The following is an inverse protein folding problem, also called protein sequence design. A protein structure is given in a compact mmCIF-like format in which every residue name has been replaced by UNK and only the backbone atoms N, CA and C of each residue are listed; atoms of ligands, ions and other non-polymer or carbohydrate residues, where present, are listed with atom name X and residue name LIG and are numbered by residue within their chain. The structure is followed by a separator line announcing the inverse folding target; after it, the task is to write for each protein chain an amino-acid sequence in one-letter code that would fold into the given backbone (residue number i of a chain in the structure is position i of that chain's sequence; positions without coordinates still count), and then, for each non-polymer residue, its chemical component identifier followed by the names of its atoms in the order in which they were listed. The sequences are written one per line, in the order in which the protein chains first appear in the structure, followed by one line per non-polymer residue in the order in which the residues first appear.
data_IF_367283065002
#
_entry.id   IF_367283065002
#
_cell.length_a   1.000
_cell.length_b   1.000
_cell.length_c   1.000
_cell.angle_alpha   90.00
_cell.angle_beta   90.00
_cell.angle_gamma   90.00
#
_symmetry.space_group_name_H-M   'P 1'
#
loop_
_entity.id
_entity.type
_entity.pdbx_description
1 polymer ?
#
# COMPACT_ATOMS: atom_id res chain seq x y z
N UNK A 1 -42.14 -57.00 13.25
CA UNK A 1 -41.67 -56.91 12.02
C UNK A 1 -42.12 -55.66 11.50
N UNK A 2 -42.02 -54.25 11.86
CA UNK A 2 -42.23 -53.02 11.54
C UNK A 2 -41.79 -52.16 11.87
N UNK A 3 -40.06 -52.19 11.68
CA UNK A 3 -39.52 -50.89 12.75
C UNK A 3 -37.82 -50.59 11.61
N UNK A 4 -38.09 -50.99 10.01
CA UNK A 4 -37.22 -50.48 9.04
C UNK A 4 -37.71 -49.39 7.88
N UNK A 5 -39.14 -48.42 8.18
CA UNK A 5 -39.42 -47.46 7.32
C UNK A 5 -39.33 -46.42 7.22
N UNK A 6 -38.98 -45.93 8.77
CA UNK A 6 -38.79 -44.51 9.42
C UNK A 6 -37.49 -43.85 9.73
N UNK A 7 -36.54 -44.80 9.19
CA UNK A 7 -34.78 -44.61 9.82
C UNK A 7 -34.74 -43.91 7.55
N UNK A 8 -34.71 -44.82 7.33
CA UNK A 8 -34.45 -44.53 5.92
C UNK A 8 -35.06 -43.44 5.30
N UNK A 9 -35.81 -43.01 5.56
CA UNK A 9 -36.58 -41.70 5.44
C UNK A 9 -35.86 -40.21 5.49
N UNK A 10 -35.45 -40.44 6.87
CA UNK A 10 -34.49 -39.17 7.40
C UNK A 10 -33.41 -38.98 7.05
N UNK A 11 -32.66 -40.21 6.36
CA UNK A 11 -31.24 -40.28 5.48
C UNK A 11 -31.18 -39.93 4.20
N UNK A 12 -32.18 -39.98 3.50
CA UNK A 12 -32.51 -39.45 2.01
C UNK A 12 -32.99 -38.07 2.23
N UNK A 13 -33.60 -37.56 3.50
CA UNK A 13 -33.66 -35.63 3.48
C UNK A 13 -32.84 -35.10 3.50
N UNK A 14 -32.11 -35.73 4.40
CA UNK A 14 -30.43 -35.04 4.78
C UNK A 14 -29.25 -34.93 3.80
N UNK A 15 -29.76 -36.17 2.96
CA UNK A 15 -29.13 -36.21 1.68
C UNK A 15 -29.42 -35.49 0.42
N UNK A 16 -31.04 -35.24 0.25
CA UNK A 16 -31.74 -34.06 -0.43
C UNK A 16 -31.13 -32.36 -0.22
N UNK A 17 -31.14 -32.39 0.99
CA UNK A 17 -30.87 -31.07 1.69
C UNK A 17 -29.41 -30.50 1.07
N UNK A 18 -28.51 -31.70 0.74
CA UNK A 18 -26.96 -31.35 0.84
C UNK A 18 -26.63 -31.17 -1.33
N UNK A 19 -27.60 -31.56 -2.16
CA UNK A 19 -27.54 -31.68 -3.36
C UNK A 19 -28.52 -30.85 -3.85
N UNK A 20 -29.03 -29.59 -3.39
CA UNK A 20 -29.89 -28.22 -3.68
C UNK A 20 -29.00 -27.38 -2.95
N UNK A 21 -28.18 -27.76 -1.77
CA UNK A 21 -27.72 -26.01 -0.88
C UNK A 21 -26.18 -26.11 -1.52
N UNK A 22 -25.76 -26.83 -2.11
CA UNK A 22 -24.27 -26.79 -3.04
C UNK A 22 -23.98 -26.15 -3.92
N UNK A 23 -24.94 -26.18 -4.86
CA UNK A 23 -24.98 -25.44 -6.17
C UNK A 23 -25.14 -23.65 -6.19
N UNK A 24 -25.96 -23.26 -5.50
CA UNK A 24 -26.34 -22.06 -4.76
C UNK A 24 -25.22 -21.46 -4.15
N UNK A 25 -23.90 -22.15 -3.52
CA UNK A 25 -22.82 -21.54 -2.89
C UNK A 25 -21.56 -21.97 -3.93
N UNK A 26 -21.46 -22.68 -4.86
CA UNK A 26 -20.32 -22.52 -5.82
C UNK A 26 -20.32 -21.50 -6.87
N UNK A 27 -21.82 -21.69 -7.65
CA UNK A 27 -22.02 -20.51 -8.05
C UNK A 27 -21.54 -18.82 -7.42
N UNK A 28 -21.97 -18.72 -6.63
CA UNK A 28 -21.84 -17.62 -5.48
C UNK A 28 -19.90 -17.66 -5.74
N UNK A 29 -19.87 -18.30 -5.67
CA UNK A 29 -18.14 -18.18 -5.30
C UNK A 29 -17.47 -18.32 -6.61
N UNK A 30 -17.88 -18.99 -7.52
CA UNK A 30 -17.60 -18.40 -9.11
C UNK A 30 -17.63 -16.97 -9.49
N UNK A 31 -18.59 -16.86 -9.49
CA UNK A 31 -19.22 -15.49 -9.49
C UNK A 31 -18.56 -14.37 -8.91
N UNK A 32 -18.20 -14.46 -7.76
CA UNK A 32 -17.19 -13.51 -7.01
C UNK A 32 -16.14 -13.51 -7.15
N UNK A 33 -15.09 -14.89 -7.49
CA UNK A 33 -14.23 -15.10 -8.98
C UNK A 33 -14.35 -14.15 -10.28
N UNK A 34 -14.85 -14.47 -10.51
CA UNK A 34 -15.13 -14.16 -11.97
C UNK A 34 -15.16 -12.59 -11.67
N UNK A 35 -15.72 -12.29 -11.10
CA UNK A 35 -16.15 -10.67 -10.47
C UNK A 35 -14.65 -9.85 -10.05
N UNK A 36 -14.10 -11.16 -9.15
CA UNK A 36 -12.73 -9.76 -9.07
C UNK A 36 -11.75 -10.69 -9.99
N UNK A 37 -11.69 -11.50 -10.61
CA UNK A 37 -10.95 -10.96 -12.20
C UNK A 37 -10.98 -9.75 -13.28
N UNK A 38 -12.08 -9.59 -13.37
CA UNK A 38 -12.78 -8.69 -14.25
C UNK A 38 -12.24 -7.48 -14.10
N UNK A 39 -11.71 -7.27 -12.26
CA UNK A 39 -11.32 -5.90 -11.50
C UNK A 39 -9.88 -5.75 -11.27
N UNK A 40 -8.89 -6.80 -12.03
CA UNK A 40 -7.81 -6.35 -11.73
C UNK A 40 -7.37 -5.58 -12.96
N UNK A 41 -6.56 -4.47 -12.48
CA UNK A 41 -5.65 -3.45 -13.51
C UNK A 41 -4.86 -4.34 -14.60
N UNK A 42 -4.77 -4.52 -15.61
CA UNK A 42 -4.07 -5.16 -16.92
C UNK A 42 -2.91 -5.03 -16.76
N UNK A 43 -2.00 -4.25 -16.28
CA UNK A 43 -0.85 -3.96 -15.83
C UNK A 43 -0.26 -4.21 -14.51
N UNK A 44 -0.82 -5.29 -13.89
CA UNK A 44 -0.47 -5.80 -12.80
C UNK A 44 -0.59 -7.19 -12.51
N UNK A 45 -0.95 -8.21 -13.95
CA UNK A 45 -0.98 -9.66 -14.25
C UNK A 45 0.00 -10.28 -13.29
N UNK A 46 1.35 -10.06 -13.76
CA UNK A 46 2.71 -10.55 -13.49
C UNK A 46 3.82 -9.38 -12.76
N UNK A 47 3.00 -8.91 -12.28
CA UNK A 47 3.83 -7.08 -11.41
C UNK A 47 4.08 -7.80 -10.05
N UNK A 48 5.18 -7.39 -9.49
CA UNK A 48 5.64 -7.87 -7.79
C UNK A 48 4.92 -7.55 -7.24
N UNK A 49 4.27 -6.22 -6.93
CA UNK A 49 3.40 -5.57 -6.18
C UNK A 49 1.93 -5.96 -6.77
N UNK A 50 1.79 -6.94 -7.43
CA UNK A 50 0.03 -7.15 -7.71
C UNK A 50 -0.82 -7.53 -6.85
N UNK A 51 -0.20 -8.38 -5.60
CA UNK A 51 -1.25 -8.99 -4.34
C UNK A 51 -1.21 -7.22 -3.29
N UNK A 52 -0.36 -6.92 -2.69
CA UNK A 52 -0.11 -5.35 -2.09
C UNK A 52 -1.43 -4.20 -2.67
N UNK A 53 -1.47 -4.16 -4.04
CA UNK A 53 -1.57 -3.20 -4.81
C UNK A 53 -2.94 -3.34 -5.07
N UNK A 54 -3.95 -5.13 -5.29
CA UNK A 54 -5.23 -5.44 -4.73
C UNK A 54 -5.68 -5.71 -3.78
N UNK A 55 -5.08 -5.66 -2.66
CA UNK A 55 -5.24 -5.74 -0.91
C UNK A 55 -5.47 -3.99 -0.92
N UNK A 56 -4.81 -3.16 -1.16
CA UNK A 56 -5.09 -1.48 -0.73
C UNK A 56 -6.69 -1.66 -1.89
N UNK A 57 -6.69 -1.89 -3.30
CA UNK A 57 -7.68 -1.34 -4.12
C UNK A 57 -9.33 -2.13 -3.74
N UNK A 58 -9.14 -3.48 -3.05
CA UNK A 58 -10.64 -4.24 -2.44
C UNK A 58 -10.79 -3.53 -1.29
N UNK A 59 -9.80 -2.84 -0.39
CA UNK A 59 -10.09 -2.32 0.93
C UNK A 59 -10.27 -0.96 0.59
N UNK A 60 -10.54 -0.41 -0.99
CA UNK A 60 -10.98 0.91 -1.09
C UNK A 60 -9.95 2.25 -1.03
N UNK A 61 -8.85 1.90 -0.29
CA UNK A 61 -7.33 2.91 0.11
C UNK A 61 -7.09 3.60 -1.14
N UNK A 62 -7.21 2.54 -2.61
CA UNK A 62 -6.64 3.10 -3.81
C UNK A 62 -7.48 2.91 -4.67
N UNK A 63 -7.39 3.90 -5.47
CA UNK A 63 -7.90 3.11 -7.12
C UNK A 63 -7.12 3.27 -8.40
N UNK A 64 -7.63 2.66 -9.64
CA UNK A 64 -6.92 2.57 -10.96
C UNK A 64 -7.32 3.32 -11.65
N UNK A 65 -6.53 3.44 -12.91
CA UNK A 65 -7.20 4.60 -13.70
C UNK A 65 -8.63 4.17 -14.32
N UNK A 66 -9.25 5.25 -14.89
CA UNK A 66 -10.64 4.50 -15.53
C UNK A 66 -10.56 3.81 -17.21
N UNK A 67 -9.63 3.86 -17.32
CA UNK A 67 -8.58 3.28 -18.56
C UNK A 67 -8.57 1.49 -18.41
N UNK A 68 -8.46 1.00 -16.82
CA UNK A 68 -8.30 -0.10 -16.10
C UNK A 68 -6.58 -0.18 -15.94
N UNK A 69 -6.33 0.73 -15.73
CA UNK A 69 -4.42 0.01 -15.32
C UNK A 69 -4.48 1.08 -14.19
N UNK A 70 -3.41 0.80 -13.28
CA UNK A 70 -2.34 1.28 -11.87
C UNK A 70 -1.64 2.02 -12.37
N UNK A 71 -0.80 1.82 -13.33
CA UNK A 71 0.80 2.54 -13.64
C UNK A 71 1.26 2.04 -12.81
N UNK A 72 1.61 0.74 -12.06
CA UNK A 72 2.55 0.48 -11.25
C UNK A 72 4.28 1.36 -11.18
N UNK A 73 4.72 1.10 -12.49
CA UNK A 73 6.01 1.73 -12.38
C UNK A 73 6.24 2.90 -12.55
N UNK A 74 5.02 3.32 -12.73
CA UNK A 74 5.20 5.10 -12.94
C UNK A 74 5.11 5.75 -11.97
N UNK A 75 6.64 6.60 -12.70
CA UNK A 75 6.90 7.38 -11.07
C UNK A 75 6.19 8.40 -10.29
N UNK A 76 5.90 8.38 -8.95
CA UNK A 76 4.75 9.23 -8.10
C UNK A 76 5.27 10.91 -8.06
N UNK A 77 4.37 11.61 -7.94
CA UNK A 77 4.72 13.51 -7.89
C UNK A 77 4.67 13.19 -6.41
N UNK A 78 5.11 14.21 -5.74
CA UNK A 78 5.21 14.60 -4.12
C UNK A 78 3.18 15.04 -3.65
N UNK A 79 3.25 15.66 -5.19
CA UNK A 79 1.10 15.92 -5.01
C UNK A 79 0.85 14.74 -4.90
N UNK A 80 0.84 13.66 -5.60
CA UNK A 80 0.02 12.57 -5.89
C UNK A 80 -0.01 12.05 -4.26
N UNK A 81 1.55 11.73 -4.15
CA UNK A 81 2.12 11.16 -2.55
C UNK A 81 1.37 11.66 -1.48
N UNK A 82 1.21 13.10 -1.21
CA UNK A 82 0.47 13.55 -0.42
C UNK A 82 -0.70 12.97 -0.22
N UNK A 83 -1.69 13.31 -1.10
CA UNK A 83 -3.02 13.00 -1.61
C UNK A 83 -3.32 11.50 -1.52
N UNK A 84 -2.00 10.44 -1.56
CA UNK A 84 -2.50 9.25 -1.35
C UNK A 84 -3.02 9.08 0.04
N UNK A 85 -1.55 9.59 1.02
CA UNK A 85 -1.48 9.59 2.45
C UNK A 85 -2.76 9.88 2.71
N UNK A 86 -2.93 11.20 2.85
CA UNK A 86 -4.27 11.75 2.88
C UNK A 86 -5.72 10.97 3.50
N UNK A 87 -5.49 10.47 2.24
CA UNK A 87 -6.86 9.44 1.66
C UNK A 87 -6.93 8.05 2.35
N UNK A 88 -5.79 8.14 2.46
CA UNK A 88 -5.54 6.25 2.42
C UNK A 88 -5.56 6.10 4.36
N UNK A 89 -4.99 7.21 5.05
CA UNK A 89 -4.69 7.24 6.42
C UNK A 89 -5.95 7.83 7.24
N UNK A 90 -6.31 8.87 6.35
CA UNK A 90 -8.07 9.50 6.81
C UNK A 90 -7.48 10.68 7.66
N UNK A 91 -6.43 11.63 7.15
CA UNK A 91 -5.72 12.54 8.04
C UNK A 91 -6.72 13.61 8.07
N UNK A 92 -7.11 14.08 9.08
CA UNK A 92 -7.64 15.46 9.11
C UNK A 92 -7.52 16.34 8.92
N UNK A 93 -7.80 17.46 8.25
CA UNK A 93 -7.25 18.77 7.88
C UNK A 93 -7.09 19.48 8.93
N UNK A 94 -5.74 19.80 9.08
CA UNK A 94 -4.77 20.79 10.37
C UNK A 94 -4.00 22.10 10.10
N UNK A 95 -4.46 23.27 10.48
CA UNK A 95 -3.74 23.99 10.51
C UNK A 95 -2.27 24.13 10.11
N UNK A 96 -1.68 24.32 9.16
CA UNK A 96 -0.74 24.45 9.45
C UNK A 96 0.02 25.03 8.00
N UNK A 97 1.43 24.59 7.66
CA UNK A 97 2.17 25.09 6.86
C UNK A 97 1.54 25.48 4.87
N UNK A 98 1.65 26.01 4.65
CA UNK A 98 1.32 26.67 3.34
C UNK A 98 1.89 26.96 2.25
N UNK A 99 2.16 26.13 0.70
CA UNK A 99 3.05 27.10 -0.08
C UNK A 99 2.86 27.75 -0.94
N UNK A 100 3.94 28.27 -1.40
CA UNK A 100 3.29 29.66 -2.35
C UNK A 100 2.83 29.12 -4.02
N UNK A 101 3.55 27.60 -4.30
CA UNK A 101 3.52 27.07 -5.22
C UNK A 101 2.35 26.24 -5.46
N UNK A 102 1.88 26.25 -4.59
CA UNK A 102 0.83 25.13 -3.90
C UNK A 102 -0.72 26.50 -4.18
N UNK A 103 -0.89 27.15 -4.46
CA UNK A 103 -1.53 27.92 -3.61
C UNK A 103 -3.44 27.77 -5.09
N UNK A 104 -2.94 27.23 -6.44
CA UNK A 104 -3.74 27.50 -7.07
C UNK A 104 -3.63 25.79 -7.60
N UNK A 105 -2.90 24.76 -6.58
CA UNK A 105 -2.84 23.31 -7.18
C UNK A 105 -3.74 22.71 -6.57
N UNK A 106 -4.09 21.32 -7.04
CA UNK A 106 -4.98 20.32 -7.01
C UNK A 106 -5.14 19.83 -5.77
N UNK A 107 -3.92 19.33 -5.29
CA UNK A 107 -3.25 18.73 -4.41
C UNK A 107 -2.95 19.77 -2.75
N UNK A 108 -3.37 20.73 -3.01
CA UNK A 108 -3.23 22.23 -2.30
C UNK A 108 -3.30 21.63 -0.43
N UNK A 109 -4.63 20.91 -0.33
CA UNK A 109 -5.46 21.00 1.25
C UNK A 109 -4.71 19.55 1.83
N UNK A 110 -4.26 18.67 0.62
CA UNK A 110 -3.65 17.61 0.68
C UNK A 110 -1.77 17.73 0.90
N UNK A 111 -1.30 18.40 0.53
CA UNK A 111 0.12 18.89 0.50
C UNK A 111 0.15 19.67 2.22
N UNK A 112 -0.96 20.56 2.28
CA UNK A 112 -0.95 21.42 3.33
C UNK A 112 -1.23 20.31 5.20
N UNK A 113 -2.09 19.34 4.81
CA UNK A 113 -2.32 18.67 5.73
C UNK A 113 -1.01 17.46 5.80
N UNK A 114 -0.54 16.82 5.24
CA UNK A 114 0.51 15.73 5.31
C UNK A 114 2.01 16.84 5.93
N UNK A 115 1.79 18.19 5.60
CA UNK A 115 2.92 18.79 5.98
C UNK A 115 2.62 19.29 7.90
N UNK A 116 1.17 19.60 7.76
CA UNK A 116 0.91 19.78 9.28
C UNK A 116 0.78 18.77 9.75
N UNK A 117 0.91 17.80 9.91
CA UNK A 117 1.10 16.00 10.34
C UNK A 117 2.64 16.18 10.19
N UNK A 118 3.71 16.65 9.69
CA UNK A 118 5.15 16.75 9.95
C UNK A 118 5.81 15.52 9.46
N UNK A 119 4.78 15.15 8.18
CA UNK A 119 5.28 13.77 7.27
C UNK A 119 6.02 14.27 6.36
N UNK A 120 5.43 15.32 5.75
CA UNK A 120 6.59 15.78 4.36
C UNK A 120 6.85 17.03 4.86
N UNK A 121 8.24 17.69 4.41
CA UNK A 121 8.48 19.10 4.37
C UNK A 121 8.76 19.44 2.43
N UNK A 122 8.39 20.92 2.73
CA UNK A 122 8.84 21.31 1.43
C UNK A 122 10.35 21.69 1.02
N UNK A 123 11.05 22.28 -0.15
CA UNK A 123 12.27 22.50 -0.30
C UNK A 123 12.91 23.71 0.51
N UNK A 124 11.82 24.47 0.81
CA UNK A 124 11.86 25.66 1.85
C UNK A 124 10.84 25.79 2.45
N UNK A 125 10.99 27.25 3.14
CA UNK A 125 9.50 27.49 3.72
C UNK A 125 8.26 28.02 3.01
N UNK A 126 8.64 28.35 1.99
CA UNK A 126 7.71 28.53 0.78
C UNK A 126 7.32 27.77 -0.12
N UNK A 127 8.42 27.01 -0.88
CA UNK A 127 8.38 25.88 -2.03
C UNK A 127 8.17 24.65 -1.39
N UNK A 128 7.20 23.69 -2.29
CA UNK A 128 6.77 22.27 -2.16
C UNK A 128 7.65 21.44 -2.96
N UNK A 129 7.43 22.01 -3.91
CA UNK A 129 7.68 21.23 -5.83
C UNK A 129 6.29 20.31 -5.72
N UNK A 130 5.21 20.73 -5.96
CA UNK A 130 3.98 20.06 -5.69
C UNK A 130 4.10 18.37 -7.26
N UNK A 131 4.36 18.92 -8.13
CA UNK A 131 4.45 17.91 -9.39
C UNK A 131 5.91 17.54 -9.78
N UNK A 132 7.05 17.89 -8.73
CA UNK A 132 8.62 17.32 -8.91
C UNK A 132 8.29 15.64 -8.43
N UNK A 133 8.86 14.73 -8.83
CA UNK A 133 9.02 13.03 -8.17
C UNK A 133 9.55 13.03 -6.86
N UNK A 134 8.85 11.81 -5.92
CA UNK A 134 9.57 12.03 -4.47
C UNK A 134 10.59 10.91 -5.24
N UNK A 135 11.83 11.12 -4.21
CA UNK A 135 12.73 10.22 -4.42
C UNK A 135 12.62 8.88 -3.26
N UNK A 136 13.05 7.84 -3.44
CA UNK A 136 13.08 6.80 -2.90
C UNK A 136 13.70 6.85 -1.55
N UNK A 137 14.54 7.98 -0.76
CA UNK A 137 14.76 8.37 0.29
C UNK A 137 13.59 9.35 0.84
N UNK A 138 13.16 10.33 0.44
CA UNK A 138 12.57 11.04 0.81
C UNK A 138 10.87 10.12 0.84
N UNK A 139 10.74 9.04 0.23
CA UNK A 139 9.28 8.12 0.58
C UNK A 139 9.34 7.66 1.65
N UNK A 140 10.78 6.67 1.78
CA UNK A 140 11.00 6.05 2.79
C UNK A 140 11.36 6.49 4.09
N UNK A 141 11.80 8.10 4.30
CA UNK A 141 11.80 8.80 5.56
C UNK A 141 10.17 9.05 5.75
N UNK A 142 9.16 9.48 4.83
CA UNK A 142 7.71 9.40 5.11
C UNK A 142 6.72 8.66 5.64
N UNK A 143 7.55 7.39 5.56
CA UNK A 143 7.29 6.08 6.18
C UNK A 143 7.90 5.32 7.14
N UNK A 144 9.15 5.95 7.63
CA UNK A 144 9.53 6.13 8.88
C UNK A 144 9.13 7.01 10.06
N UNK A 145 8.49 8.00 9.66
CA UNK A 145 8.17 9.25 10.49
C UNK A 145 6.86 8.88 10.63
N UNK A 146 6.12 8.20 9.39
CA UNK A 146 4.47 7.89 9.75
C UNK A 146 4.64 6.95 10.97
N UNK A 147 5.18 5.79 10.81
CA UNK A 147 5.39 4.53 11.73
C UNK A 147 5.77 4.84 12.86
N UNK A 148 6.47 5.95 13.17
CA UNK A 148 7.03 6.20 14.56
C UNK A 148 8.41 5.80 14.50
N UNK A 149 9.30 4.85 13.88
CA UNK A 149 10.13 4.42 13.69
C UNK A 149 11.22 4.94 14.80
N UNK A 150 12.05 4.23 15.79
CA UNK A 150 13.12 4.75 16.44
C UNK A 150 14.29 5.08 15.38
N UNK A 151 15.21 5.62 15.06
CA UNK A 151 15.74 6.66 14.30
C UNK A 151 16.94 5.41 14.73
N UNK A 152 17.24 4.65 13.56
CA UNK A 152 18.03 3.21 13.84
C UNK A 152 19.71 3.95 13.29
N UNK A 153 20.19 3.19 14.57
CA UNK A 153 21.52 2.74 14.44
C UNK A 153 22.26 1.74 13.82
N UNK A 154 21.47 1.25 12.79
CA UNK A 154 21.79 0.22 12.26
C UNK A 154 22.32 0.85 10.70
N UNK A 155 23.57 -0.04 10.47
CA UNK A 155 24.11 0.08 9.16
C UNK A 155 23.53 -0.65 7.68
N UNK A 156 22.65 0.09 7.52
CA UNK A 156 22.57 -0.56 6.01
C UNK A 156 23.15 -0.86 4.87
N UNK A 157 23.32 -2.19 4.71
CA UNK A 157 24.67 -2.92 3.58
C UNK A 157 23.26 -2.99 2.67
N UNK A 158 24.18 -1.22 1.80
CA UNK A 158 23.80 -1.11 1.04
C UNK A 158 24.42 -0.58 0.15
N UNK A 159 24.90 -1.35 -1.25
CA UNK A 159 26.25 -0.50 -2.43
C UNK A 159 26.20 0.79 -2.45
N UNK A 160 25.29 1.45 -2.44
CA UNK A 160 24.94 2.98 -2.82
C UNK A 160 24.91 3.59 -1.53
N UNK A 161 24.92 3.58 -0.30
CA UNK A 161 24.90 4.28 0.99
C UNK A 161 25.34 5.53 1.52
N UNK A 162 26.48 5.63 0.38
CA UNK A 162 26.94 6.71 -0.02
C UNK A 162 26.53 7.88 -0.78
N UNK A 163 25.64 7.65 -1.57
CA UNK A 163 24.38 8.31 -1.95
C UNK A 163 23.47 8.95 -1.23
N UNK A 164 22.98 8.43 -0.02
CA UNK A 164 21.72 8.98 1.09
C UNK A 164 22.14 9.85 1.84
N UNK A 165 21.31 10.44 1.38
CA UNK A 165 21.57 12.10 1.97
C UNK A 165 21.60 11.51 3.43
N UNK A 166 22.11 12.97 4.65
CA UNK A 166 23.04 12.01 5.68
C UNK A 166 21.71 12.47 7.06
N UNK A 167 20.47 13.25 6.00
CA UNK A 167 19.44 13.47 6.94
C UNK A 167 18.50 12.46 6.75
N UNK A 168 18.74 11.45 5.72
CA UNK A 168 17.57 10.67 5.27
C UNK A 168 18.23 9.34 5.64
N UNK A 169 19.78 9.31 6.46
CA UNK A 169 20.39 7.70 6.90
C UNK A 169 19.26 7.19 7.69
N UNK A 170 18.85 7.70 8.75
CA UNK A 170 18.34 6.86 10.33
C UNK A 170 16.85 6.35 9.52
N UNK A 171 16.45 7.20 8.79
CA UNK A 171 15.43 7.00 8.23
C UNK A 171 14.85 5.72 7.29
N UNK A 172 15.74 5.78 6.07
CA UNK A 172 15.85 4.92 5.23
C UNK A 172 16.39 3.64 5.92
N UNK A 173 17.49 3.43 6.42
CA UNK A 173 17.76 2.47 7.32
C UNK A 173 16.50 1.44 8.39
N UNK A 174 15.98 2.32 8.61
CA UNK A 174 14.65 1.95 9.23
C UNK A 174 13.76 1.57 8.84
N UNK A 175 13.34 2.00 7.57
CA UNK A 175 12.13 1.49 6.63
C UNK A 175 12.73 0.15 6.30
N UNK A 176 14.01 -0.04 5.90
CA UNK A 176 14.33 -0.92 5.24
C UNK A 176 14.21 -2.11 6.17
N UNK A 177 14.76 -2.17 7.27
CA UNK A 177 14.94 -3.20 8.74
C UNK A 177 13.42 -3.44 8.81
N UNK A 178 12.21 -3.30 8.51
CA UNK A 178 11.27 -3.27 8.87
C UNK A 178 9.97 -3.85 7.55
N UNK A 179 10.82 -3.72 6.37
CA UNK A 179 10.54 -4.12 4.99
C UNK A 179 9.84 -3.25 4.53
N UNK A 180 9.71 -1.89 4.57
CA UNK A 180 8.44 -0.66 3.97
C UNK A 180 9.47 -0.82 2.96
N UNK A 181 10.66 -1.11 2.62
CA UNK A 181 11.59 -0.49 1.19
C UNK A 181 12.40 -1.68 1.24
N UNK A 182 12.63 -2.47 0.27
CA UNK A 182 13.77 -3.53 -0.13
C UNK A 182 14.84 -2.85 -1.07
N UNK A 183 15.83 -3.28 -0.90
CA UNK A 183 16.99 -3.46 -1.65
C UNK A 183 16.84 -3.79 -3.35
N UNK A 184 16.93 -3.46 -4.26
CA UNK A 184 17.17 -3.52 -5.33
C UNK A 184 18.14 -5.00 -5.76
N UNK A 185 18.02 -5.79 -6.38
CA UNK A 185 18.61 -7.41 -6.70
C UNK A 185 20.76 -7.27 -6.71
N UNK A 186 20.85 -5.90 -7.51
CA UNK A 186 22.13 -5.24 -7.06
C UNK A 186 22.60 -4.91 -5.60
N UNK A 187 21.83 -5.16 -5.10
CA UNK A 187 22.23 -4.64 -3.61
C UNK A 187 22.19 -3.29 -3.60
N UNK A 188 21.44 -2.05 -4.68
CA UNK A 188 21.47 -0.79 -4.24
C UNK A 188 19.86 -0.66 -3.64
N UNK A 189 20.14 0.56 -2.79
CA UNK A 189 18.99 1.67 -2.43
C UNK A 189 18.25 2.15 -3.26
N UNK A 190 18.94 3.32 -4.17
CA UNK A 190 18.97 4.26 -5.27
C UNK A 190 17.98 5.28 -4.74
N UNK A 191 18.66 5.79 -3.49
CA UNK A 191 17.63 6.97 -2.57
C UNK A 191 17.57 8.30 -3.66
N UNK A 192 18.31 8.78 -4.54
CA UNK A 192 18.05 9.25 -5.14
C UNK A 192 17.04 9.48 -6.59
N UNK A 193 17.02 7.97 -6.80
CA UNK A 193 16.08 7.28 -7.51
C UNK A 193 14.50 7.71 -7.14
N UNK A 194 13.80 8.34 -8.35
CA UNK A 194 12.26 8.19 -8.08
C UNK A 194 11.24 6.64 -7.81
N UNK A 195 10.50 6.71 -6.66
CA UNK A 195 9.94 6.48 -5.71
C UNK A 195 8.62 5.98 -7.50
N UNK A 196 8.29 4.82 -7.26
CA UNK A 196 7.25 4.33 -8.45
C UNK A 196 5.82 4.00 -7.69
N UNK A 197 5.09 4.52 -8.12
CA UNK A 197 3.60 3.80 -7.54
C UNK A 197 3.79 2.56 -6.86
N UNK A 198 4.17 1.51 -7.43
CA UNK A 198 4.13 -0.06 -6.56
C UNK A 198 5.13 0.29 -5.18
N UNK A 199 6.34 1.19 -5.47
CA UNK A 199 7.02 1.37 -4.18
C UNK A 199 5.94 1.98 -3.17
N UNK A 200 5.27 3.15 -3.39
CA UNK A 200 4.97 3.62 -2.49
C UNK A 200 3.44 3.30 -1.85
N UNK A 201 2.93 2.43 -2.75
CA UNK A 201 1.32 1.54 -2.27
C UNK A 201 2.16 -0.12 -1.68
N UNK A 202 3.13 -0.07 -1.90
CA UNK A 202 3.53 -1.49 -1.38
C UNK A 202 4.39 -1.40 0.41
N UNK A 203 5.02 0.00 -0.17
CA UNK A 203 4.71 0.47 2.17
C UNK A 203 3.64 0.74 2.61
N UNK A 204 3.03 1.39 1.59
CA UNK A 204 1.16 2.06 2.32
C UNK A 204 0.66 0.32 2.57
N UNK A 205 0.59 -0.91 1.91
CA UNK A 205 0.06 -1.77 2.67
C UNK A 205 0.47 -2.36 3.66
N UNK A 206 2.16 -2.46 3.60
CA UNK A 206 2.52 -3.08 4.81
C UNK A 206 2.40 -2.04 6.05
N UNK A 207 2.40 -0.85 6.05
CA UNK A 207 1.65 0.02 7.24
C UNK A 207 0.55 0.00 7.75
N UNK A 208 -0.60 -0.04 6.56
CA UNK A 208 -1.37 -0.42 6.78
C UNK A 208 -1.92 -1.94 7.62
N UNK A 209 -1.22 -2.83 7.06
CA UNK A 209 -1.51 -4.56 7.36
C UNK A 209 0.05 -4.95 7.99
N UNK A 210 0.11 -4.18 9.36
CA UNK A 210 1.15 -4.57 10.24
C UNK A 210 1.41 -6.20 10.49
N UNK A 211 2.36 -7.08 9.79
CA UNK A 211 1.90 -8.37 10.16
C UNK A 211 1.97 -8.59 11.69
N UNK A 212 0.96 -9.39 12.25
CA UNK A 212 1.00 -10.14 13.49
C UNK A 212 2.35 -10.31 13.77
N UNK A 213 2.88 -10.47 14.73
CA UNK A 213 4.42 -11.18 15.23
C UNK A 213 4.21 -12.33 14.92
N UNK A 214 5.12 -12.66 13.70
CA UNK A 214 5.15 -14.17 13.53
C UNK A 214 5.51 -14.52 14.30
N UNK A 215 4.92 -15.76 15.16
CA UNK A 215 4.72 -16.51 16.74
C UNK A 215 6.04 -17.13 15.90
N UNK A 216 7.07 -17.26 16.44
CA UNK A 216 8.69 -18.23 16.03
C UNK A 216 7.57 -19.41 16.66
N UNK A 217 7.80 -20.01 16.32
CA UNK A 217 7.32 -21.58 16.36
C UNK A 217 8.62 -22.00 16.59
N UNK A 218 9.36 -22.47 17.65
CA UNK A 218 10.49 -23.04 18.51
C UNK A 218 9.93 -24.52 18.08
#
# INVERSE_FOLDING_TARGET
MKTGRRIILLITLMLALMLFGGSSLLAAEASNEAQLNSNIPSDLSDHWAKDSIMQLINAGVIKGYPDGTCQPDKAISRAEFAVMLVKALKLEPKAGNTFSDTASHWAKDSIATVAAHGLVSGHNKNLFGPDEFTTREQAASVYSRLAKLESSTFDLNCTDKKSISAWAKPDVAAAVKIGFFNLYPDGSFKPQGYTTRAEAFYALYKYLSPEEPQTVKH
#
